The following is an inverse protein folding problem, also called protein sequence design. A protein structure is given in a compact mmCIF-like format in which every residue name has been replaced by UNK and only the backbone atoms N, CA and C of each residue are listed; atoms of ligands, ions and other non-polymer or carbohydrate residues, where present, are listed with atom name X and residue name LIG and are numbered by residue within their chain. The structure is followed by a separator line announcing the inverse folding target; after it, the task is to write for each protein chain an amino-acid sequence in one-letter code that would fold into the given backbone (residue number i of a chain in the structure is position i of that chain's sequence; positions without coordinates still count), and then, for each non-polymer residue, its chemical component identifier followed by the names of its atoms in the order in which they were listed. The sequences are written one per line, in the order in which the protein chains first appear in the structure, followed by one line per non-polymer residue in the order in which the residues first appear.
data_IF_770360953403
#
_entry.id   IF_770360953403
#
_cell.length_a   1.000
_cell.length_b   1.000
_cell.length_c   1.000
_cell.angle_alpha   90.00
_cell.angle_beta   90.00
_cell.angle_gamma   90.00
#
_symmetry.space_group_name_H-M   'P 1'
#
loop_
_entity.id
_entity.type
_entity.pdbx_description
1 polymer ?
#
# COMPACT_ATOMS: atom_id res chain seq x y z
N UNK A 1 1.10 52.13 -19.98
CA UNK A 1 0.67 50.51 -19.25
C UNK A 1 1.26 49.52 -18.85
N UNK A 2 2.47 50.15 -18.18
CA UNK A 2 4.05 49.60 -17.49
C UNK A 2 3.92 49.69 -15.92
N UNK A 3 2.88 50.62 -15.08
CA UNK A 3 3.50 50.78 -13.80
C UNK A 3 2.10 49.97 -12.69
N UNK A 4 0.91 49.76 -13.47
CA UNK A 4 0.08 49.35 -12.99
C UNK A 4 0.22 47.65 -12.47
N UNK A 5 0.70 46.58 -13.74
CA UNK A 5 0.51 45.26 -13.42
C UNK A 5 1.77 44.90 -12.14
N UNK A 6 2.69 45.38 -12.03
CA UNK A 6 4.31 45.26 -12.00
C UNK A 6 3.48 45.60 -9.86
N UNK A 7 2.51 46.19 -9.55
CA UNK A 7 2.10 46.86 -8.33
C UNK A 7 1.02 45.92 -7.71
N UNK A 8 0.48 45.15 -8.35
CA UNK A 8 -0.61 44.28 -8.11
C UNK A 8 -0.44 42.80 -8.70
N UNK A 9 1.24 42.70 -8.76
CA UNK A 9 1.41 41.56 -9.45
C UNK A 9 1.77 40.23 -8.51
N UNK A 10 1.65 40.49 -7.29
CA UNK A 10 1.18 39.23 -6.51
C UNK A 10 -0.18 38.60 -6.33
N UNK A 11 -1.24 39.46 -6.06
CA UNK A 11 -2.27 39.71 -5.96
C UNK A 11 -2.89 38.65 -7.48
N UNK A 12 -2.28 39.37 -8.98
CA UNK A 12 -2.27 38.29 -10.07
C UNK A 12 -2.30 37.25 -9.67
N UNK A 13 -0.94 37.01 -9.12
CA UNK A 13 -0.81 35.25 -9.52
C UNK A 13 -1.25 34.35 -8.35
N UNK A 14 -1.89 35.45 -7.43
CA UNK A 14 -2.51 34.55 -6.21
C UNK A 14 -3.56 34.04 -6.97
N UNK A 15 -4.25 35.38 -7.61
CA UNK A 15 -5.79 35.20 -8.38
C UNK A 15 -5.72 33.89 -9.25
N UNK A 16 -4.81 33.87 -10.01
CA UNK A 16 -4.88 32.89 -11.33
C UNK A 16 -4.24 31.70 -10.73
N UNK A 17 -3.70 31.37 -9.61
CA UNK A 17 -3.01 30.26 -9.18
C UNK A 17 -4.79 29.85 -8.51
N UNK A 18 -5.56 30.10 -7.65
CA UNK A 18 -6.62 30.15 -7.51
C UNK A 18 -7.91 29.68 -8.67
N UNK A 19 -7.80 30.06 -10.15
CA UNK A 19 -8.11 29.90 -10.98
C UNK A 19 -7.44 28.54 -11.72
N UNK A 20 -6.48 28.41 -11.50
CA UNK A 20 -5.70 26.92 -12.02
C UNK A 20 -6.15 26.17 -11.31
N UNK A 21 -6.26 26.17 -10.03
CA UNK A 21 -7.04 25.10 -8.90
C UNK A 21 -8.16 24.63 -8.63
N UNK A 22 -9.29 25.47 -9.66
CA UNK A 22 -10.59 25.77 -9.55
C UNK A 22 -10.75 24.83 -10.94
N UNK A 23 -10.26 24.90 -11.93
CA UNK A 23 -10.27 24.48 -13.17
C UNK A 23 -10.16 23.02 -13.73
N UNK A 24 -11.55 23.00 -13.97
CA UNK A 24 -11.75 20.82 -14.47
C UNK A 24 -11.69 20.44 -15.10
N UNK A 25 -11.41 21.10 -16.72
CA UNK A 25 -10.88 20.21 -17.40
C UNK A 25 -8.95 19.85 -17.59
N UNK A 26 -8.30 20.24 -18.49
CA UNK A 26 -6.81 19.74 -18.13
C UNK A 26 -6.37 20.82 -17.29
N UNK A 27 -6.47 20.72 -15.93
CA UNK A 27 -5.14 21.81 -15.14
C UNK A 27 -3.95 21.81 -15.70
N UNK A 28 -3.45 20.62 -15.99
CA UNK A 28 -1.78 20.58 -16.39
C UNK A 28 -1.60 21.12 -17.14
N UNK A 29 -2.07 21.33 -18.56
CA UNK A 29 -2.14 22.02 -19.82
C UNK A 29 -2.51 23.56 -19.46
N UNK A 30 -3.45 23.87 -18.72
CA UNK A 30 -3.58 25.51 -18.07
C UNK A 30 -2.60 25.26 -17.36
N UNK A 31 -1.55 24.70 -16.32
CA UNK A 31 -0.68 25.52 -15.74
C UNK A 31 0.19 25.38 -16.61
N UNK A 32 0.67 24.80 -17.32
CA UNK A 32 1.75 24.52 -17.81
C UNK A 32 1.91 26.05 -19.08
N UNK A 33 0.99 26.19 -19.54
CA UNK A 33 0.26 27.53 -20.46
C UNK A 33 0.79 28.66 -19.74
N UNK A 34 0.65 28.89 -18.42
CA UNK A 34 0.59 29.78 -17.47
C UNK A 34 2.02 29.64 -16.68
N UNK A 35 2.53 28.92 -16.86
CA UNK A 35 3.93 29.18 -16.28
C UNK A 35 4.51 29.57 -17.23
N UNK A 36 3.94 28.75 -18.64
CA UNK A 36 5.41 29.55 -20.15
C UNK A 36 4.75 31.07 -20.22
N UNK A 37 3.42 31.53 -19.73
CA UNK A 37 3.39 33.20 -20.02
C UNK A 37 4.45 33.97 -19.13
N UNK A 38 4.20 33.28 -17.74
CA UNK A 38 4.64 34.19 -16.71
C UNK A 38 6.72 33.76 -16.41
N UNK A 39 6.76 32.62 -17.26
CA UNK A 39 8.36 32.61 -17.44
C UNK A 39 9.14 33.49 -18.50
N UNK A 40 8.10 33.56 -19.75
CA UNK A 40 8.21 34.74 -21.15
C UNK A 40 7.95 36.22 -20.39
N UNK A 41 7.32 36.77 -19.64
CA UNK A 41 7.00 38.04 -18.42
C UNK A 41 8.51 38.59 -17.93
N UNK A 42 8.86 37.04 -17.18
CA UNK A 42 9.73 37.41 -16.26
C UNK A 42 11.09 37.56 -17.00
N UNK A 43 11.12 36.61 -18.40
CA UNK A 43 12.81 37.17 -19.32
C UNK A 43 12.33 38.29 -19.79
N UNK A 44 11.36 38.48 -20.37
CA UNK A 44 11.09 39.72 -21.46
C UNK A 44 10.96 40.84 -21.16
N UNK A 45 10.54 41.08 -20.05
CA UNK A 45 10.25 42.57 -18.72
C UNK A 45 11.27 42.51 -17.59
N UNK A 46 12.03 41.23 -17.35
CA UNK A 46 13.46 41.88 -16.28
C UNK A 46 12.77 41.70 -14.83
N UNK A 47 11.35 40.95 -14.63
CA UNK A 47 10.74 40.87 -13.40
C UNK A 47 11.27 39.66 -13.03
N UNK A 48 11.54 39.49 -11.59
CA UNK A 48 11.07 38.39 -10.93
C UNK A 48 10.19 37.67 -10.63
N UNK A 49 9.75 36.81 -10.95
CA UNK A 49 8.29 36.11 -10.60
C UNK A 49 9.30 34.47 -10.47
N UNK A 50 8.66 34.41 -9.24
CA UNK A 50 9.03 32.30 -8.86
C UNK A 50 7.70 31.87 -9.11
N UNK A 51 7.70 31.73 -10.77
CA UNK A 51 6.89 30.50 -11.21
C UNK A 51 6.85 29.06 -10.49
N UNK A 52 7.34 29.21 -9.62
CA UNK A 52 7.20 27.46 -9.45
C UNK A 52 6.87 27.66 -7.64
N UNK A 53 6.60 28.57 -7.18
CA UNK A 53 5.70 28.95 -5.84
C UNK A 53 4.50 29.28 -6.20
N UNK A 54 3.88 30.03 -7.31
CA UNK A 54 2.39 30.19 -7.33
C UNK A 54 1.63 28.98 -8.49
N UNK A 55 2.95 28.17 -9.11
CA UNK A 55 2.18 27.56 -10.34
C UNK A 55 3.16 26.06 -10.27
N UNK A 56 2.99 25.17 -8.91
CA UNK A 56 4.11 24.27 -9.05
C UNK A 56 3.81 23.40 -10.33
N UNK A 57 4.89 22.28 -10.48
CA UNK A 57 4.42 21.14 -11.42
C UNK A 57 3.41 20.78 -11.32
N UNK A 58 2.08 20.44 -12.05
CA UNK A 58 1.08 19.36 -11.64
C UNK A 58 1.80 18.00 -12.19
N UNK A 59 1.65 16.85 -11.21
CA UNK A 59 2.64 15.84 -11.15
C UNK A 59 1.72 14.97 -11.64
N UNK A 60 0.38 14.93 -11.77
CA UNK A 60 -0.58 14.02 -11.47
C UNK A 60 -2.07 14.65 -12.51
N UNK A 61 -2.35 13.31 -13.40
CA UNK A 61 -3.75 14.24 -14.26
C UNK A 61 -4.52 13.65 -14.28
N UNK A 62 -4.57 12.34 -13.63
CA UNK A 62 -6.13 12.10 -13.16
C UNK A 62 -6.20 11.49 -11.95
N UNK A 63 -7.90 10.98 -11.12
CA UNK A 63 -8.10 11.07 -10.01
C UNK A 63 -7.40 9.66 -9.98
N UNK A 64 -7.79 8.49 -10.53
CA UNK A 64 -7.09 7.47 -9.81
C UNK A 64 -5.47 7.11 -9.60
N UNK A 65 -4.46 7.75 -10.49
CA UNK A 65 -3.35 7.73 -9.94
C UNK A 65 -3.48 9.06 -8.83
N UNK A 66 -3.95 9.99 -8.79
CA UNK A 66 -3.74 11.05 -7.62
C UNK A 66 -4.18 10.30 -6.51
N UNK A 67 -5.45 9.62 -6.36
CA UNK A 67 -5.94 8.65 -5.36
C UNK A 67 -4.82 7.79 -4.71
N UNK A 68 -3.93 6.99 -5.75
CA UNK A 68 -2.99 5.91 -5.58
C UNK A 68 -1.70 7.09 -4.63
N UNK A 69 -1.07 8.12 -5.49
CA UNK A 69 -0.38 9.21 -4.85
C UNK A 69 -0.77 9.54 -3.43
N UNK A 70 -2.41 10.03 -3.14
CA UNK A 70 -2.64 10.09 -1.70
C UNK A 70 -2.15 9.02 -0.72
N UNK A 71 -2.80 8.22 -0.94
CA UNK A 71 -2.29 6.38 -0.61
C UNK A 71 -0.83 6.21 0.42
N UNK A 72 0.48 6.78 -0.57
CA UNK A 72 1.61 6.71 -0.71
C UNK A 72 1.93 7.99 0.46
N UNK A 73 1.58 8.91 -0.01
CA UNK A 73 1.66 10.44 0.95
C UNK A 73 1.26 9.78 2.43
N UNK A 74 0.09 9.40 2.48
CA UNK A 74 -0.16 9.59 3.85
C UNK A 74 0.41 8.13 4.69
N UNK A 75 1.23 7.60 4.01
CA UNK A 75 2.37 6.39 4.84
C UNK A 75 3.29 7.15 5.41
N UNK A 76 4.07 8.30 5.29
CA UNK A 76 4.88 9.29 6.09
C UNK A 76 4.15 9.95 7.64
N UNK A 77 3.23 9.20 7.82
CA UNK A 77 2.68 9.71 9.25
C UNK A 77 1.06 10.27 9.02
N UNK A 78 0.66 10.72 10.03
CA UNK A 78 -0.69 11.24 10.15
C UNK A 78 -0.16 12.74 9.62
N UNK A 79 -1.26 13.21 8.24
CA UNK A 79 -1.23 14.35 7.51
C UNK A 79 -2.87 15.45 7.61
N UNK A 80 -2.90 16.34 7.87
CA UNK A 80 -4.24 16.95 7.84
C UNK A 80 -4.70 17.22 6.71
N UNK A 81 -5.92 17.74 6.35
CA UNK A 81 -6.42 18.09 5.33
C UNK A 81 -5.65 18.87 4.31
N UNK A 82 -5.38 20.31 4.65
CA UNK A 82 -5.00 21.13 4.69
C UNK A 82 -3.65 21.03 3.56
N UNK A 83 -2.57 20.30 4.72
CA UNK A 83 -1.36 19.63 3.97
C UNK A 83 -1.37 18.64 3.04
N UNK A 84 -2.59 18.08 2.62
CA UNK A 84 -2.49 16.96 1.74
C UNK A 84 -3.21 17.83 0.80
N UNK A 85 -3.96 18.91 0.59
CA UNK A 85 -4.40 19.96 -0.33
C UNK A 85 -3.29 20.48 -0.89
N UNK A 86 -2.58 21.19 -0.02
CA UNK A 86 -1.59 21.95 -0.96
C UNK A 86 -0.50 20.79 -1.31
N UNK A 87 -0.12 19.80 -0.95
CA UNK A 87 0.91 18.94 -1.86
C UNK A 87 0.39 18.04 -3.46
N UNK A 88 -0.77 18.08 -3.03
CA UNK A 88 -1.31 17.79 -4.30
C UNK A 88 -2.12 19.05 -5.18
N UNK A 89 -2.25 20.09 -5.08
CA UNK A 89 -2.87 21.01 -5.51
C UNK A 89 -3.83 21.16 -5.78
N UNK A 90 -4.63 20.63 -4.60
CA UNK A 90 -6.38 20.59 -5.22
C UNK A 90 -6.82 21.43 -4.00
N UNK A 91 -8.14 21.45 -4.53
CA UNK A 91 -9.32 22.15 -3.42
C UNK A 91 -9.59 20.83 -2.02
N UNK A 92 -9.97 21.41 -0.88
CA UNK A 92 -10.29 20.83 0.10
C UNK A 92 -11.31 20.18 0.16
N UNK A 93 -12.43 20.91 -0.87
CA UNK A 93 -13.57 20.36 -1.57
C UNK A 93 -13.38 18.66 -2.00
N UNK A 94 -12.82 18.71 -3.28
CA UNK A 94 -11.94 17.94 -4.24
C UNK A 94 -11.16 16.38 -2.83
N UNK A 95 -10.17 17.15 -2.03
CA UNK A 95 -9.94 16.82 -1.23
C UNK A 95 -10.84 15.81 -0.15
N UNK A 96 -11.78 16.18 0.03
CA UNK A 96 -13.11 15.91 0.85
C UNK A 96 -13.66 14.34 0.10
N UNK A 97 -14.12 14.43 -1.31
CA UNK A 97 -14.23 13.90 -1.56
C UNK A 97 -14.13 12.64 -1.93
N UNK A 98 -12.41 12.98 -2.33
CA UNK A 98 -11.52 11.80 -2.50
C UNK A 98 -10.98 10.86 -0.85
N UNK A 99 -11.03 11.52 -0.04
CA UNK A 99 -11.04 10.86 1.45
C UNK A 99 -12.45 10.44 1.79
N UNK A 100 -13.70 10.96 1.83
CA UNK A 100 -14.82 10.01 1.54
C UNK A 100 -14.48 8.83 1.21
N UNK A 101 -14.70 9.00 -0.33
CA UNK A 101 -14.65 7.48 -1.28
C UNK A 101 -13.16 6.28 -0.52
N UNK A 102 -12.10 6.54 -0.53
CA UNK A 102 -11.40 5.83 0.52
C UNK A 102 -11.53 5.60 2.35
N UNK A 103 -12.50 6.44 2.82
CA UNK A 103 -12.74 6.03 4.19
C UNK A 103 -13.64 4.77 3.66
N UNK A 104 -15.13 4.94 2.93
CA UNK A 104 -15.74 4.44 2.52
C UNK A 104 -15.96 3.04 1.73
N UNK A 105 -14.36 2.97 1.43
CA UNK A 105 -13.68 2.30 -0.03
C UNK A 105 -14.45 2.21 -1.28
N UNK A 106 -15.45 2.74 -1.17
CA UNK A 106 -16.00 3.16 -2.76
C UNK A 106 -14.62 3.34 -3.70
N UNK A 107 -13.19 3.61 -3.35
CA UNK A 107 -12.26 3.61 -4.57
C UNK A 107 -11.91 2.34 -4.70
N UNK A 108 -11.55 1.57 -6.25
CA UNK A 108 -11.03 0.31 -6.60
C UNK A 108 -10.20 1.16 -7.41
N UNK A 109 -8.93 -0.55 -7.37
CA UNK A 109 -8.19 -0.21 -8.60
C UNK A 109 -8.08 -1.32 -8.75
N UNK A 110 -7.44 -1.64 -10.13
CA UNK A 110 -7.79 -3.38 -10.71
C UNK A 110 -9.04 -4.36 -9.94
N UNK A 111 -10.18 -4.08 -9.52
CA UNK A 111 -11.20 -4.67 -8.82
C UNK A 111 -10.85 -4.88 -7.14
N UNK A 112 -9.91 -4.22 -6.54
CA UNK A 112 -9.58 -4.44 -5.21
C UNK A 112 -9.98 -3.03 -4.70
N UNK A 113 -11.00 -3.03 -3.79
CA UNK A 113 -11.64 -1.68 -2.90
C UNK A 113 -10.36 -1.44 -1.72
N UNK A 114 -9.93 -0.07 -2.13
CA UNK A 114 -9.31 0.26 -0.83
C UNK A 114 -10.07 1.11 0.20
N UNK A 115 -9.54 0.82 1.71
CA UNK A 115 -10.06 1.20 2.23
C UNK A 115 -8.79 1.74 3.38
N UNK A 116 -9.14 2.74 3.69
CA UNK A 116 -8.64 3.51 5.07
C UNK A 116 -8.74 4.16 6.24
N UNK A 117 -8.74 3.35 7.40
CA UNK A 117 -9.56 4.49 8.91
C UNK A 117 -9.10 5.59 9.27
N UNK A 118 -10.16 6.03 9.74
CA UNK A 118 -9.79 7.27 10.43
C UNK A 118 -9.58 7.41 12.43
N UNK A 119 -8.47 7.57 12.74
CA UNK A 119 -8.29 7.30 14.28
C UNK A 119 -9.74 8.57 14.44
N UNK A 120 -10.63 8.26 15.71
CA UNK A 120 -11.68 8.97 15.83
C UNK A 120 -10.88 10.07 16.98
N UNK A 121 -11.38 11.48 16.65
CA UNK A 121 -10.75 12.18 17.29
C UNK A 121 -9.45 13.19 16.73
N UNK A 122 -9.26 12.56 15.60
CA UNK A 122 -7.59 13.18 15.18
C UNK A 122 -8.41 13.93 13.67
N UNK A 123 -8.04 14.80 13.65
CA UNK A 123 -8.41 15.61 12.39
C UNK A 123 -6.91 14.95 10.96
N UNK A 124 -6.82 14.10 11.39
CA UNK A 124 -5.56 13.70 10.43
C UNK A 124 -5.74 12.14 10.01
N UNK A 125 -5.00 12.09 8.66
CA UNK A 125 -5.49 10.60 8.08
C UNK A 125 -4.03 10.16 7.91
N UNK A 126 -3.68 8.75 8.07
CA UNK A 126 -2.80 7.98 7.42
C UNK A 126 -3.24 6.38 6.41
N UNK A 127 -2.19 5.78 6.26
CA UNK A 127 -2.78 4.92 4.94
C UNK A 127 -1.86 4.04 5.73
N UNK A 128 -1.85 2.51 5.19
CA UNK A 128 -1.26 1.28 5.39
C UNK A 128 -1.02 0.50 3.90
N UNK A 129 -2.08 1.13 3.29
CA UNK A 129 -2.33 0.51 2.10
C UNK A 129 -0.80 0.77 0.77
N UNK A 130 -0.64 -0.09 0.56
CA UNK A 130 1.06 -0.07 -0.22
C UNK A 130 0.57 -0.59 -1.61
N UNK A 131 0.02 -0.14 -2.67
CA UNK A 131 -0.27 -0.17 -3.96
C UNK A 131 1.13 -0.69 -4.98
N UNK A 132 1.21 -2.12 -5.20
CA UNK A 132 2.12 -1.79 -5.73
C UNK A 132 1.65 -2.75 -7.44
N UNK A 133 2.06 -2.13 -8.35
CA UNK A 133 1.31 -2.53 -10.04
C UNK A 133 3.03 -2.88 -10.81
N UNK A 134 2.98 -4.11 -11.52
CA UNK A 134 4.06 -4.82 -12.04
C UNK A 134 3.43 -4.78 -13.57
N UNK A 135 3.64 -4.43 -14.96
CA UNK A 135 3.63 -4.63 -16.08
C UNK A 135 4.35 -6.11 -16.36
N UNK A 136 3.85 -6.91 -16.22
CA UNK A 136 4.85 -8.45 -15.88
C UNK A 136 4.06 -9.22 -17.04
N UNK A 137 5.05 -10.15 -17.77
CA UNK A 137 4.78 -11.19 -18.87
C UNK A 137 4.03 -12.02 -18.13
N UNK A 138 4.01 -13.31 -18.97
CA UNK A 138 2.94 -14.00 -18.57
C UNK A 138 4.32 -15.34 -17.81
N UNK A 139 5.19 -15.27 -17.94
CA UNK A 139 6.57 -16.30 -17.39
C UNK A 139 6.73 -16.11 -16.27
N UNK A 140 6.54 -14.61 -15.73
CA UNK A 140 7.10 -13.57 -14.74
C UNK A 140 5.40 -13.83 -13.54
N UNK A 141 4.30 -13.61 -14.19
CA UNK A 141 3.00 -14.07 -13.87
C UNK A 141 2.87 -15.35 -13.33
N UNK A 142 3.54 -16.16 -13.83
CA UNK A 142 3.76 -17.77 -13.58
C UNK A 142 4.76 -17.67 -12.34
N UNK A 143 5.66 -17.79 -12.13
CA UNK A 143 6.60 -17.42 -10.87
C UNK A 143 5.63 -16.86 -9.95
N UNK A 144 4.94 -15.71 -9.86
CA UNK A 144 4.46 -14.98 -9.09
C UNK A 144 2.96 -15.53 -8.57
N UNK A 145 2.54 -16.50 -9.41
CA UNK A 145 1.34 -17.44 -8.92
C UNK A 145 1.65 -18.51 -8.33
N UNK A 146 1.83 -19.43 -9.46
CA UNK A 146 2.38 -20.85 -9.13
C UNK A 146 3.56 -21.43 -8.15
N UNK A 147 4.78 -20.30 -8.71
CA UNK A 147 5.76 -20.40 -7.96
C UNK A 147 5.57 -19.96 -6.48
N UNK A 148 5.21 -18.41 -6.27
CA UNK A 148 4.92 -18.54 -5.05
C UNK A 148 3.55 -19.48 -3.98
N UNK A 149 3.19 -20.23 -4.61
CA UNK A 149 2.37 -21.58 -4.06
C UNK A 149 3.07 -22.05 -3.94
N UNK A 150 3.88 -22.55 -4.70
CA UNK A 150 4.70 -23.93 -4.24
C UNK A 150 5.97 -23.18 -3.57
N UNK A 151 6.60 -22.76 -3.62
CA UNK A 151 7.51 -22.26 -2.81
C UNK A 151 7.03 -22.16 -0.78
N UNK A 152 6.00 -21.48 -0.90
CA UNK A 152 4.82 -21.66 0.52
C UNK A 152 4.97 -22.71 1.27
N UNK A 153 4.33 -23.56 0.05
CA UNK A 153 4.36 -25.30 1.08
C UNK A 153 5.15 -25.74 1.62
N UNK A 154 4.42 -25.60 3.17
CA UNK A 154 4.92 -25.71 4.60
C UNK A 154 6.14 -24.77 5.21
N UNK A 155 5.81 -23.56 4.67
CA UNK A 155 6.59 -22.88 4.92
C UNK A 155 5.96 -22.10 6.11
N UNK A 156 6.23 -20.67 6.68
CA UNK A 156 5.36 -19.40 7.38
C UNK A 156 4.86 -18.41 6.65
N UNK A 157 5.17 -18.78 5.60
CA UNK A 157 4.73 -17.78 4.39
C UNK A 157 3.62 -18.33 3.61
N UNK A 158 2.90 -19.54 3.78
CA UNK A 158 1.68 -20.23 2.43
C UNK A 158 1.08 -19.74 2.68
N UNK A 159 0.43 -19.12 3.69
CA UNK A 159 -1.23 -18.68 3.71
C UNK A 159 -1.16 -16.83 3.12
N UNK A 160 0.01 -16.33 3.00
CA UNK A 160 0.32 -15.01 2.28
C UNK A 160 0.56 -15.04 1.06
N UNK A 161 1.66 -16.14 0.74
CA UNK A 161 1.66 -16.58 -0.90
C UNK A 161 0.55 -16.82 -1.47
N UNK A 162 -0.12 -18.07 -1.34
CA UNK A 162 -1.59 -18.41 -1.36
C UNK A 162 -2.23 -16.78 -1.54
N UNK A 163 -2.46 -16.41 -0.82
CA UNK A 163 -3.41 -15.31 -1.36
C UNK A 163 -2.87 -14.44 -2.14
N UNK A 164 -1.50 -14.04 -2.03
CA UNK A 164 -1.00 -13.14 -3.05
C UNK A 164 -0.99 -13.47 -4.55
N UNK A 165 -0.86 -14.95 -4.55
CA UNK A 165 -1.01 -15.76 -5.91
C UNK A 165 -2.51 -15.93 -6.21
N UNK A 166 -3.06 -15.62 -5.20
CA UNK A 166 -4.40 -15.61 -5.56
C UNK A 166 -5.12 -14.40 -6.39
N UNK A 167 -4.92 -13.44 -5.86
CA UNK A 167 -5.13 -12.00 -5.76
C UNK A 167 -4.17 -11.37 -7.00
N UNK A 168 -3.36 -11.94 -7.96
CA UNK A 168 -2.64 -11.81 -9.04
C UNK A 168 -3.06 -12.18 -10.34
N UNK A 169 -3.88 -13.57 -9.81
CA UNK A 169 -4.45 -14.49 -10.80
C UNK A 169 -5.81 -14.23 -11.00
N UNK A 170 -6.65 -13.65 -9.90
CA UNK A 170 -7.51 -12.69 -10.55
C UNK A 170 -7.92 -11.31 -11.22
N UNK A 171 -6.71 -10.82 -11.38
CA UNK A 171 -6.51 -9.30 -12.44
C UNK A 171 -6.15 -9.84 -13.69
N UNK A 172 -5.89 -11.44 -13.94
CA UNK A 172 -5.78 -11.78 -15.31
C UNK A 172 -7.06 -11.53 -16.30
N UNK A 173 -6.28 -11.46 -17.43
CA UNK A 173 -7.64 -11.66 -18.39
C UNK A 173 -7.94 -13.04 -18.81
N UNK A 174 -9.11 -13.71 -18.89
CA UNK A 174 -9.45 -14.80 -19.40
C UNK A 174 -8.31 -15.75 -20.23
N UNK A 175 -7.40 -15.03 -21.44
CA UNK A 175 -6.55 -15.91 -21.56
C UNK A 175 -5.32 -15.96 -20.91
N UNK A 176 -5.12 -14.89 -20.19
CA UNK A 176 -3.75 -15.32 -18.83
C UNK A 176 -4.16 -16.26 -18.22
N UNK A 177 -5.13 -16.03 -16.90
CA UNK A 177 -5.66 -17.34 -16.57
C UNK A 177 -5.75 -18.93 -17.02
N UNK A 178 -6.68 -18.95 -18.09
CA UNK A 178 -6.44 -19.83 -19.07
C UNK A 178 -5.13 -21.00 -19.26
N UNK A 179 -3.92 -19.83 -19.65
CA UNK A 179 -2.52 -20.64 -19.71
C UNK A 179 -2.09 -20.52 -18.37
N UNK A 180 -2.03 -19.90 -17.71
CA UNK A 180 -1.49 -20.14 -15.73
C UNK A 180 -2.18 -21.23 -15.40
N UNK A 181 -3.47 -21.87 -15.81
CA UNK A 181 -4.23 -22.41 -14.76
C UNK A 181 -3.90 -23.91 -15.52
N UNK A 182 -3.73 -24.27 -16.54
CA UNK A 182 -3.18 -25.40 -17.78
C UNK A 182 -2.02 -26.20 -17.00
N UNK A 183 -0.54 -25.37 -16.97
CA UNK A 183 0.27 -25.48 -16.08
C UNK A 183 0.33 -25.81 -14.26
N UNK A 184 -0.43 -25.18 -13.81
CA UNK A 184 -1.12 -24.77 -12.09
C UNK A 184 -1.35 -26.30 -11.74
N UNK A 185 -2.03 -26.71 -12.67
CA UNK A 185 -2.84 -28.04 -12.76
C UNK A 185 -1.78 -29.25 -12.57
N UNK A 186 -0.91 -29.30 -13.99
CA UNK A 186 0.39 -30.57 -13.70
C UNK A 186 1.09 -30.37 -12.42
N UNK A 187 1.00 -29.51 -11.40
CA UNK A 187 1.89 -29.14 -10.29
C UNK A 187 0.63 -29.56 -8.94
N UNK A 188 -0.15 -29.19 -9.31
CA UNK A 188 -1.85 -29.76 -8.29
C UNK A 188 -1.50 -28.13 -7.44
N UNK A 189 -1.66 -27.19 -7.82
CA UNK A 189 -1.87 -25.60 -7.53
C UNK A 189 -3.60 -25.81 -8.36
N UNK A 190 -4.17 -25.15 -7.57
CA UNK A 190 -5.35 -24.38 -7.62
C UNK A 190 -5.56 -22.86 -7.13
N UNK A 191 -6.18 -22.27 -7.92
CA UNK A 191 -6.84 -20.87 -7.50
C UNK A 191 -8.08 -20.41 -6.79
N UNK A 192 -8.20 -19.75 -5.75
CA UNK A 192 -9.64 -19.48 -5.08
C UNK A 192 -10.11 -18.27 -5.34
N UNK A 193 -11.12 -18.11 -6.18
CA UNK A 193 -11.62 -17.24 -7.18
C UNK A 193 -12.52 -16.64 -5.63
N UNK A 194 -12.67 -17.21 -4.29
CA UNK A 194 -13.74 -16.59 -3.27
C UNK A 194 -13.07 -15.47 -2.39
N UNK A 195 -11.83 -14.81 -2.75
CA UNK A 195 -11.39 -14.19 -1.94
C UNK A 195 -11.88 -12.83 -1.87
N UNK A 196 -11.87 -11.98 -0.59
CA UNK A 196 -11.85 -10.96 -0.57
C UNK A 196 -11.57 -9.76 -1.18
N UNK A 197 -11.85 -9.35 -2.41
CA UNK A 197 -11.08 -8.26 -3.24
C UNK A 197 -11.19 -6.84 -2.15
N UNK A 198 -10.52 -6.67 -1.22
CA UNK A 198 -10.56 -5.66 -0.55
C UNK A 198 -9.45 -5.55 0.50
N UNK A 199 -8.67 -4.12 0.61
CA UNK A 199 -7.64 -3.90 1.53
C UNK A 199 -8.05 -4.40 2.85
N UNK A 200 -7.19 -5.59 2.93
CA UNK A 200 -7.11 -6.42 4.64
C UNK A 200 -6.70 -5.64 5.56
N UNK A 201 -6.70 -5.13 6.15
CA UNK A 201 -5.78 -4.34 8.10
C UNK A 201 -5.40 -5.65 8.52
N UNK A 202 -4.40 -5.33 9.32
CA UNK A 202 -3.31 -6.52 9.77
C UNK A 202 -4.17 -7.00 10.83
N UNK A 203 -5.19 -6.21 11.15
CA UNK A 203 -6.02 -6.34 12.71
C UNK A 203 -7.15 -7.32 12.27
N UNK A 204 -7.75 -7.06 10.99
CA UNK A 204 -8.69 -8.15 10.95
C UNK A 204 -7.86 -8.93 10.22
N UNK A 205 -6.81 -9.51 9.67
CA UNK A 205 -6.22 -11.14 10.07
C UNK A 205 -6.21 -11.78 10.93
N UNK A 206 -5.92 -10.66 12.23
CA UNK A 206 -5.82 -11.36 13.50
C UNK A 206 -7.17 -12.03 14.00
N UNK A 207 -7.96 -11.33 13.56
CA UNK A 207 -9.54 -12.06 13.89
C UNK A 207 -10.32 -13.03 13.14
N UNK A 208 -9.94 -13.32 11.80
CA UNK A 208 -9.70 -14.27 11.22
C UNK A 208 -9.48 -15.79 12.14
N UNK A 209 -9.87 -16.68 11.54
CA UNK A 209 -9.41 -18.55 11.70
C UNK A 209 -8.70 -18.74 11.36
N UNK A 210 -7.95 -17.56 10.51
CA UNK A 210 -6.50 -18.04 10.05
C UNK A 210 -5.53 -18.25 10.91
N UNK A 211 -5.39 -18.80 11.99
CA UNK A 211 -4.16 -19.21 12.84
C UNK A 211 -3.00 -19.42 13.40
N UNK A 212 -2.08 -18.49 11.57
CA UNK A 212 -1.12 -19.26 11.86
C UNK A 212 -0.19 -17.72 10.83
N UNK A 213 -0.47 -16.29 11.40
CA UNK A 213 0.53 -15.28 11.09
C UNK A 213 1.67 -14.98 11.58
N UNK A 214 2.60 -16.10 11.12
CA UNK A 214 3.84 -15.90 11.73
C UNK A 214 4.40 -14.39 10.80
N UNK A 215 3.99 -14.20 9.64
CA UNK A 215 4.80 -13.88 9.20
C UNK A 215 4.70 -12.11 9.72
N UNK A 216 3.65 -11.96 10.35
CA UNK A 216 3.30 -10.73 11.17
C UNK A 216 4.26 -10.76 12.01
N UNK A 217 4.05 -11.48 13.01
CA UNK A 217 4.96 -11.61 14.50
C UNK A 217 6.50 -11.58 13.90
N UNK A 218 6.83 -12.24 12.96
CA UNK A 218 8.36 -12.29 12.47
C UNK A 218 8.65 -10.86 12.27
N UNK A 219 7.59 -9.46 11.47
CA UNK A 219 7.61 -9.18 10.97
C UNK A 219 7.90 -7.54 11.75
N UNK A 220 6.85 -7.80 12.56
CA UNK A 220 6.88 -6.70 14.33
C UNK A 220 7.28 -7.18 15.30
N UNK A 221 7.66 -8.27 15.21
CA UNK A 221 8.57 -8.55 16.57
C UNK A 221 7.66 -8.37 17.88
N UNK A 222 6.50 -8.86 17.55
CA UNK A 222 5.12 -8.51 18.38
C UNK A 222 5.09 -9.93 19.78
N UNK A 223 5.22 -9.90 21.44
CA UNK A 223 4.85 -10.96 22.07
C UNK A 223 3.92 -11.38 21.67
N UNK A 224 3.75 -12.99 21.46
CA UNK A 224 3.11 -13.96 21.33
C UNK A 224 3.22 -15.17 22.18
N UNK A 225 1.90 -16.09 22.23
CA UNK A 225 2.10 -17.52 22.96
C UNK A 225 1.62 -17.80 21.69
N UNK A 226 2.52 -19.24 21.97
CA UNK A 226 2.49 -20.11 21.09
C UNK A 226 2.20 -21.30 21.31
N UNK A 227 1.13 -22.45 21.06
CA UNK A 227 0.68 -23.88 21.72
C UNK A 227 1.38 -24.66 20.73
N UNK A 228 2.14 -25.68 20.87
CA UNK A 228 2.87 -26.84 19.87
C UNK A 228 2.86 -27.66 20.65
N UNK A 229 3.22 -28.94 19.58
CA UNK A 229 3.00 -30.54 20.05
C UNK A 229 4.66 -30.93 20.16
N UNK A 230 4.65 -31.77 20.93
CA UNK A 230 5.80 -32.55 20.95
C UNK A 230 5.79 -33.93 21.61
N UNK A 231 6.91 -34.69 21.50
CA UNK A 231 6.45 -36.11 21.82
C UNK A 231 5.99 -36.25 23.08
N UNK A 232 6.43 -35.11 24.28
CA UNK A 232 5.39 -35.16 25.51
C UNK A 232 4.46 -34.48 25.78
N UNK A 233 3.19 -34.47 24.58
CA UNK A 233 2.34 -33.67 24.81
C UNK A 233 2.33 -32.56 24.47
N UNK A 234 1.17 -31.46 24.24
CA UNK A 234 1.10 -30.34 23.88
C UNK A 234 2.09 -29.28 25.33
N UNK A 235 2.78 -28.55 24.60
CA UNK A 235 3.72 -27.24 25.29
C UNK A 235 3.27 -25.96 24.79
N UNK A 236 3.57 -25.18 25.71
CA UNK A 236 3.27 -22.88 25.41
C UNK A 236 4.45 -22.75 25.64
N UNK A 237 4.67 -21.63 24.86
CA UNK A 237 5.84 -20.91 24.92
C UNK A 237 5.50 -19.60 24.74
N UNK A 238 6.31 -18.18 25.44
CA UNK A 238 5.66 -17.00 25.34
C UNK A 238 7.01 -16.51 25.30
N UNK A 239 6.91 -15.58 23.75
CA UNK A 239 8.08 -14.88 23.33
C UNK A 239 7.97 -14.29 22.28
N UNK A 240 8.87 -13.79 21.70
CA UNK A 240 9.29 -13.54 20.18
C UNK A 240 9.67 -14.01 19.19
N UNK A 241 9.19 -14.02 18.01
CA UNK A 241 9.24 -15.04 16.88
C UNK A 241 10.17 -13.96 16.22
N UNK A 242 11.90 -14.88 15.74
CA UNK A 242 12.66 -15.34 14.38
C UNK A 242 12.71 -15.82 13.77
N UNK A 243 13.29 -15.74 12.25
CA UNK A 243 13.82 -16.93 11.85
C UNK A 243 14.89 -17.89 12.57
N UNK A 244 14.53 -19.14 12.15
CA UNK A 244 15.56 -20.08 12.81
C UNK A 244 16.66 -20.00 11.99
N UNK A 245 17.97 -20.25 12.58
CA UNK A 245 19.08 -20.71 11.49
C UNK A 245 19.57 -21.47 11.11
N UNK A 246 20.25 -22.15 10.54
CA UNK A 246 21.42 -23.33 10.33
C UNK A 246 22.04 -23.07 9.47
N UNK A 247 23.68 -23.08 10.19
CA UNK A 247 24.60 -22.01 9.31
C UNK A 247 24.46 -20.52 9.32
N UNK A 248 24.52 -20.33 7.63
CA UNK A 248 24.88 -19.18 7.62
C UNK A 248 22.60 -19.06 6.83
N UNK A 249 21.86 -20.38 6.41
CA UNK A 249 20.76 -19.90 6.03
C UNK A 249 19.71 -20.20 7.25
N UNK A 250 18.13 -19.68 6.49
CA UNK A 250 17.05 -19.24 6.92
C UNK A 250 16.54 -20.35 6.97
N UNK A 251 15.99 -20.80 7.78
CA UNK A 251 14.65 -21.85 7.60
C UNK A 251 13.60 -20.91 8.13
N UNK A 252 12.77 -21.46 6.77
CA UNK A 252 11.63 -21.44 6.85
C UNK A 252 10.17 -22.07 7.38
N UNK A 253 10.67 -23.52 7.38
CA UNK A 253 10.00 -24.27 7.83
C UNK A 253 10.29 -24.45 9.32
N UNK A 254 10.77 -23.49 10.21
CA UNK A 254 10.69 -23.70 11.32
C UNK A 254 10.83 -22.03 12.01
N UNK A 255 10.52 -21.97 12.99
CA UNK A 255 11.01 -20.48 13.88
C UNK A 255 11.51 -20.72 15.18
N UNK A 256 12.24 -19.33 15.24
CA UNK A 256 12.65 -19.43 16.68
C UNK A 256 12.09 -18.53 17.17
N UNK A 257 11.81 -19.08 18.36
CA UNK A 257 10.91 -17.98 19.65
C UNK A 257 11.96 -17.96 20.68
N UNK A 258 12.48 -16.31 21.46
CA UNK A 258 12.96 -15.75 22.62
C UNK A 258 12.12 -15.68 23.40
N UNK A 259 12.33 -16.10 24.71
CA UNK A 259 11.56 -15.69 25.85
C UNK A 259 11.95 -15.08 26.59
N UNK A 260 11.58 -14.22 27.34
CA UNK A 260 11.84 -13.41 28.33
C UNK A 260 13.25 -13.78 29.32
N UNK A 261 13.38 -15.17 29.58
CA UNK A 261 14.73 -15.05 30.16
C UNK A 261 15.84 -15.28 28.69
N UNK A 262 15.51 -15.34 27.75
CA UNK A 262 16.70 -15.81 26.57
C UNK A 262 16.58 -16.79 25.97
N UNK A 263 15.97 -17.72 26.52
CA UNK A 263 16.11 -18.72 26.13
C UNK A 263 15.50 -18.89 24.70
N UNK A 264 15.78 -19.76 23.57
CA UNK A 264 15.96 -20.13 22.31
C UNK A 264 15.50 -21.14 22.26
N UNK A 265 13.95 -21.03 21.35
CA UNK A 265 13.41 -22.75 21.12
C UNK A 265 13.16 -22.41 19.71
N UNK A 266 13.75 -23.41 19.13
CA UNK A 266 13.07 -23.85 17.56
C UNK A 266 11.78 -24.64 17.50
N UNK A 267 10.99 -23.98 17.03
CA UNK A 267 9.71 -25.31 16.63
C UNK A 267 9.86 -25.11 15.08
N UNK A 268 8.95 -26.59 14.68
CA UNK A 268 8.94 -26.91 13.41
C UNK A 268 7.00 -26.38 13.23
N UNK A 269 7.13 -25.50 11.87
CA UNK A 269 5.86 -24.64 12.05
C UNK A 269 4.61 -26.15 11.98
N UNK A 270 5.02 -27.10 11.54
CA UNK A 270 4.30 -28.42 11.76
C UNK A 270 3.32 -29.09 12.80
N UNK A 271 4.41 -28.35 13.40
CA UNK A 271 3.73 -28.75 14.88
C UNK A 271 3.16 -28.00 15.79
N UNK A 272 3.29 -26.60 15.19
CA UNK A 272 2.66 -25.30 15.92
C UNK A 272 1.09 -26.03 15.71
N UNK A 273 0.09 -25.65 16.90
CA UNK A 273 -1.41 -25.30 16.93
C UNK A 273 -2.12 -23.98 16.59
N UNK A 274 -1.24 -23.28 17.45
CA UNK A 274 -1.71 -22.14 17.54
C UNK A 274 -0.22 -20.89 17.91
N UNK A 275 -0.94 -19.38 17.25
CA UNK A 275 -0.09 -18.26 17.56
C UNK A 275 -0.85 -17.01 17.60
N UNK A 276 -0.60 -16.62 19.30
CA UNK A 276 -2.01 -15.34 19.26
C UNK A 276 -0.86 -14.81 20.16
N UNK A 277 -1.54 -13.29 20.05
CA UNK A 277 -0.38 -12.41 21.10
C UNK A 277 -0.43 -12.85 22.64
N UNK A 278 0.51 -12.34 23.19
CA UNK A 278 0.44 -12.20 24.63
C UNK A 278 0.25 -11.14 25.34
N UNK A 279 -0.58 -11.01 25.50
CA UNK A 279 -1.04 -9.94 26.63
C UNK A 279 0.13 -9.39 27.92
#
# INVERSE_FOLDING_TARGET
MNIDILKNLDELLKKTADGVQSYRRNKNKLNGLIRDFFNFVSKYYGVKIDVDTYFPPLNFREKTERMIEILKYLHEGPKTREEISAYFSITERTLSDYLNELQRGDYSFLGYSMKINLKRGENTYDSTIHPVFLPLNLSEVYALTVGLKLTGRKTVFKDIYDYIADCIYDQLSSYGKRRISEKAKEKGIFFDDNHIRAYRFEEDILDSKRQKMFAYFLKSGALCKIEYDTKEGLKTVVGRVDFAKEGNDYLTTKILVINDEQEKIKIDIDRIISIEFAN
#
